data_IF_607912174588
#
_entry.id   IF_607912174588
#
_cell.length_a   1.000
_cell.length_b   1.000
_cell.length_c   1.000
_cell.angle_alpha   90.00
_cell.angle_beta   90.00
_cell.angle_gamma   90.00
#
_symmetry.space_group_name_H-M   'P 1'
#
loop_
_entity.id
_entity.type
_entity.pdbx_description
1 polymer ?
#
# COMPACT_ATOMS: atom_id res chain seq x y z
N UNK A 1 16.63 5.85 -17.62
CA UNK A 1 17.42 4.80 -16.45
C UNK A 1 17.26 5.65 -15.52
N UNK A 2 17.12 4.84 -14.42
CA UNK A 2 17.20 5.48 -12.95
C UNK A 2 18.18 4.86 -12.27
N UNK A 3 19.48 6.22 -11.47
CA UNK A 3 20.33 6.12 -11.30
C UNK A 3 20.39 5.05 -9.41
N UNK A 4 21.00 4.14 -9.50
CA UNK A 4 20.86 3.20 -8.19
C UNK A 4 20.99 4.31 -6.74
N UNK A 5 21.74 5.07 -6.80
CA UNK A 5 21.57 6.02 -5.70
C UNK A 5 20.29 6.88 -5.71
N UNK A 6 19.59 7.26 -6.16
CA UNK A 6 18.37 8.00 -6.22
C UNK A 6 17.52 6.98 -5.44
N UNK A 7 17.42 5.45 -5.49
CA UNK A 7 16.81 4.94 -4.68
C UNK A 7 16.98 4.36 -3.57
N UNK A 8 15.70 5.27 -2.23
CA UNK A 8 15.62 5.27 -0.99
C UNK A 8 15.43 3.71 -0.50
N UNK A 9 14.61 3.53 -0.97
CA UNK A 9 14.13 1.95 -0.03
C UNK A 9 12.71 1.72 -1.31
N UNK A 10 12.95 0.37 -1.82
CA UNK A 10 11.82 -0.46 -1.79
C UNK A 10 11.21 -1.89 -1.48
N UNK A 11 9.75 -1.41 -1.35
CA UNK A 11 9.19 -3.26 -0.58
C UNK A 11 8.11 -3.09 -1.59
N UNK A 12 7.25 -4.43 -0.98
CA UNK A 12 5.97 -4.64 -1.33
C UNK A 12 4.84 -3.97 -0.74
N UNK A 13 3.76 -3.32 -0.87
CA UNK A 13 2.78 -2.55 -0.58
C UNK A 13 2.03 -3.62 1.04
N UNK A 14 2.19 -4.67 0.39
CA UNK A 14 1.74 -6.00 1.20
C UNK A 14 2.19 -6.98 0.92
N UNK A 15 3.67 -7.23 2.00
CA UNK A 15 4.28 -8.51 1.91
C UNK A 15 4.17 -9.86 2.13
N UNK A 16 3.22 -9.77 3.14
CA UNK A 16 2.62 -11.25 3.23
C UNK A 16 1.67 -10.99 2.50
N UNK A 17 0.54 -10.87 2.02
CA UNK A 17 0.30 -10.84 0.66
C UNK A 17 0.51 -10.53 -0.56
N UNK A 18 2.11 -10.13 -0.76
CA UNK A 18 2.42 -10.82 -2.03
C UNK A 18 2.67 -11.93 -2.61
N UNK A 19 3.13 -13.08 -2.03
CA UNK A 19 3.75 -14.49 -1.79
C UNK A 19 2.29 -15.37 -2.15
N UNK A 20 1.08 -14.64 -1.57
CA UNK A 20 0.13 -15.77 -1.57
C UNK A 20 -0.51 -16.59 -3.14
N UNK A 21 -0.54 -17.68 -2.53
CA UNK A 21 -1.30 -18.96 -3.74
C UNK A 21 -2.39 -18.38 -4.59
N UNK A 22 -2.25 -18.30 -5.79
CA UNK A 22 -3.16 -18.04 -6.42
C UNK A 22 -3.36 -16.24 -6.93
N UNK A 23 -2.13 -15.02 -6.39
CA UNK A 23 -2.53 -13.64 -6.89
C UNK A 23 -1.91 -13.82 -8.06
N UNK A 24 -2.55 -12.60 -9.06
CA UNK A 24 -1.90 -13.03 -10.08
C UNK A 24 -1.36 -11.49 -10.21
N UNK A 25 -1.00 -10.29 -9.17
CA UNK A 25 -0.33 -9.80 -9.26
C UNK A 25 -0.12 -8.78 -7.88
N UNK A 26 0.60 -8.10 -7.85
CA UNK A 26 1.27 -7.42 -6.39
C UNK A 26 1.83 -5.97 -6.60
N UNK A 27 1.75 -5.22 -6.07
CA UNK A 27 1.97 -3.60 -6.25
C UNK A 27 3.38 -3.62 -5.34
N UNK A 28 4.70 -2.91 -5.63
CA UNK A 28 5.79 -2.54 -5.00
C UNK A 28 5.68 -1.13 -4.83
N UNK A 29 6.08 -0.87 -3.56
CA UNK A 29 6.43 0.76 -3.13
C UNK A 29 7.69 1.19 -3.07
N UNK A 30 8.09 2.20 -4.38
CA UNK A 30 9.36 2.51 -4.63
C UNK A 30 9.49 4.19 -3.62
N UNK A 31 10.12 4.25 -3.06
CA UNK A 31 10.64 5.51 -2.43
C UNK A 31 11.90 6.00 -3.17
N UNK A 32 11.94 7.61 -3.89
CA UNK A 32 12.84 7.67 -4.21
C UNK A 32 13.35 9.23 -4.00
N UNK A 33 14.93 9.60 -3.76
CA UNK A 33 15.50 10.68 -3.68
C UNK A 33 14.96 11.83 -4.50
N UNK A 34 14.87 11.30 -5.46
CA UNK A 34 14.77 12.30 -6.55
C UNK A 34 13.44 12.51 -7.05
N UNK A 35 12.93 13.79 -7.12
CA UNK A 35 11.54 14.29 -7.51
C UNK A 35 11.49 13.66 -9.10
N UNK A 36 12.00 14.42 -9.81
CA UNK A 36 12.28 14.51 -11.50
C UNK A 36 11.84 12.73 -11.63
N UNK A 37 12.89 11.80 -10.90
CA UNK A 37 13.05 10.67 -11.56
C UNK A 37 11.37 10.43 -11.19
N UNK A 38 10.78 10.46 -10.20
CA UNK A 38 9.71 9.65 -9.50
C UNK A 38 8.76 10.13 -10.43
N UNK A 39 8.30 11.69 -10.97
CA UNK A 39 7.46 12.28 -11.63
C UNK A 39 7.63 11.89 -13.52
N UNK A 40 8.46 11.29 -13.73
CA UNK A 40 8.93 10.69 -15.18
C UNK A 40 8.59 8.99 -15.01
N UNK A 41 8.77 8.74 -13.93
CA UNK A 41 8.06 7.21 -13.16
C UNK A 41 6.18 7.28 -13.65
N UNK A 42 6.05 8.30 -12.78
CA UNK A 42 4.42 8.34 -12.54
C UNK A 42 3.71 8.73 -14.03
N UNK A 43 4.77 9.16 -14.80
CA UNK A 43 4.19 9.82 -16.04
C UNK A 43 4.33 9.10 -17.42
N UNK A 44 5.67 8.18 -17.48
CA UNK A 44 6.21 7.54 -18.23
C UNK A 44 5.84 5.94 -18.23
N UNK A 45 5.69 5.67 -16.89
CA UNK A 45 6.30 3.84 -16.62
C UNK A 45 7.44 3.49 -15.88
N UNK A 46 7.71 2.49 -15.19
CA UNK A 46 9.08 1.98 -14.61
C UNK A 46 9.34 0.65 -15.39
N UNK A 47 9.87 0.52 -16.57
CA UNK A 47 10.48 -0.53 -17.08
C UNK A 47 11.17 -1.52 -15.92
N UNK A 48 10.67 -2.65 -15.76
CA UNK A 48 11.15 -3.72 -14.97
C UNK A 48 10.89 -5.36 -15.54
N UNK A 49 11.63 -6.03 -15.20
CA UNK A 49 12.22 -7.59 -16.16
C UNK A 49 11.25 -8.01 -17.19
N UNK A 50 11.90 -6.79 -18.71
CA UNK A 50 11.34 -6.27 -19.71
C UNK A 50 9.38 -6.38 -20.14
N UNK A 51 9.22 -5.69 -18.68
CA UNK A 51 7.58 -5.06 -18.46
C UNK A 51 7.51 -3.77 -17.87
N UNK A 52 6.83 -2.82 -18.57
CA UNK A 52 6.70 -1.43 -18.07
C UNK A 52 5.38 -1.77 -17.34
N UNK A 53 5.79 -0.92 -16.32
CA UNK A 53 5.10 -1.09 -14.88
C UNK A 53 4.53 0.82 -14.75
N UNK A 54 3.27 0.56 -15.10
CA UNK A 54 2.46 2.12 -14.59
C UNK A 54 2.43 2.55 -12.96
N UNK A 55 2.90 3.39 -12.71
CA UNK A 55 3.37 3.57 -11.27
C UNK A 55 2.17 4.69 -10.85
N UNK A 56 1.51 5.07 -9.50
CA UNK A 56 0.68 5.88 -8.69
C UNK A 56 1.92 6.04 -7.92
N UNK A 57 1.77 7.75 -7.66
CA UNK A 57 1.79 8.06 -6.11
C UNK A 57 1.18 7.21 -4.78
N UNK A 58 1.76 6.67 -3.86
CA UNK A 58 1.15 6.51 -2.90
C UNK A 58 1.62 6.95 -1.50
N UNK A 59 -0.05 7.62 -1.30
CA UNK A 59 -0.38 7.88 -0.07
C UNK A 59 -1.10 7.07 0.97
N UNK A 60 -0.27 6.86 1.91
CA UNK A 60 -0.77 5.58 2.87
C UNK A 60 -2.30 6.53 3.14
N UNK A 61 -3.13 5.45 3.20
CA UNK A 61 -4.62 6.18 3.82
C UNK A 61 -4.66 6.23 5.26
N UNK A 62 -5.81 7.04 5.35
CA UNK A 62 -5.79 7.37 7.13
C UNK A 62 -5.56 6.15 7.96
N UNK A 63 -5.33 6.51 9.52
CA UNK A 63 -5.48 4.79 10.05
C UNK A 63 -6.95 4.82 10.86
N UNK A 64 -7.70 3.24 9.84
CA UNK A 64 -9.01 3.38 9.92
C UNK A 64 -8.72 2.11 11.26
N UNK A 65 -9.67 2.15 12.30
CA UNK A 65 -9.79 1.25 13.47
C UNK A 65 -10.60 -0.58 12.74
N UNK A 66 -10.03 -1.23 12.55
CA UNK A 66 -9.78 -2.71 12.21
C UNK A 66 -11.41 -3.29 12.90
N UNK A 67 -11.48 -2.45 14.54
CA UNK A 67 -12.38 -2.86 15.36
C UNK A 67 -13.23 -2.08 15.11
N UNK A 68 -13.71 -0.96 14.93
CA UNK A 68 -14.93 -0.07 14.76
C UNK A 68 -14.94 0.57 13.25
N UNK A 69 -14.16 0.59 12.47
CA UNK A 69 -14.02 1.03 10.80
C UNK A 69 -13.95 2.15 11.45
N UNK A 70 -13.59 2.98 12.20
CA UNK A 70 -14.02 4.61 12.27
C UNK A 70 -12.25 4.81 12.62
N UNK A 71 -12.19 6.02 12.00
CA UNK A 71 -10.58 6.96 11.73
C UNK A 71 -10.36 7.46 13.64
N UNK A 72 -8.94 7.90 14.17
CA UNK A 72 -8.63 8.91 14.65
C UNK A 72 -8.35 7.53 15.79
N UNK A 73 -8.09 6.63 16.39
CA UNK A 73 -7.70 5.37 17.01
C UNK A 73 -7.13 4.49 16.30
N UNK A 74 -6.44 3.36 17.14
CA UNK A 74 -5.98 2.21 16.58
C UNK A 74 -6.67 1.35 16.82
N UNK A 75 -7.18 -0.29 16.51
CA UNK A 75 -7.72 -0.91 17.69
C UNK A 75 -7.74 -1.51 18.69
N UNK A 76 -6.70 -1.32 19.20
CA UNK A 76 -6.00 -1.40 20.95
C UNK A 76 -6.01 -0.28 21.54
N UNK A 77 -6.85 0.75 20.87
CA UNK A 77 -7.04 1.69 21.78
C UNK A 77 -8.63 1.81 21.81
N UNK A 78 -8.97 1.09 21.25
CA UNK A 78 -10.65 1.36 20.67
C UNK A 78 -11.60 0.85 21.80
N UNK A 79 -12.47 1.96 22.35
CA UNK A 79 -13.06 2.04 23.51
C UNK A 79 -14.80 1.00 22.84
N UNK A 80 -14.72 1.02 21.23
CA UNK A 80 -16.39 0.21 20.99
C UNK A 80 -16.27 -1.57 21.55
N UNK A 81 -17.18 -1.98 22.23
CA UNK A 81 -17.43 -3.11 22.75
C UNK A 81 -17.21 -4.08 22.42
N UNK A 82 -17.71 -3.97 20.33
CA UNK A 82 -18.28 -5.14 19.67
C UNK A 82 -17.05 -4.59 18.22
N UNK A 83 -16.95 -5.67 17.61
CA UNK A 83 -16.46 -5.72 16.40
C UNK A 83 -17.18 -4.81 15.41
N UNK A 84 -16.99 -4.51 14.26
CA UNK A 84 -17.80 -4.06 13.18
C UNK A 84 -16.96 -4.82 11.90
N UNK A 85 -17.72 -5.63 11.29
CA UNK A 85 -17.04 -6.09 9.42
C UNK A 85 -16.75 -4.74 8.69
N UNK A 86 -15.77 -4.98 8.33
CA UNK A 86 -15.34 -4.10 7.24
C UNK A 86 -16.11 -4.08 6.08
N UNK A 87 -16.69 -5.49 5.61
CA UNK A 87 -17.94 -5.74 4.41
C UNK A 87 -18.88 -5.01 4.25
N UNK A 88 -19.52 -5.56 5.29
CA UNK A 88 -21.20 -5.59 6.04
C UNK A 88 -21.55 -4.51 6.71
N UNK A 89 -20.71 -3.94 7.48
CA UNK A 89 -20.98 -3.13 8.58
C UNK A 89 -21.28 -4.06 9.96
N UNK A 90 -21.82 -5.49 9.40
CA UNK A 90 -22.73 -5.92 10.97
C UNK A 90 -21.64 -6.19 12.64
N UNK A 91 -22.29 -6.32 13.60
CA UNK A 91 -21.33 -6.76 14.70
C UNK A 91 -20.53 -8.16 14.73
N UNK A 92 -19.79 -8.42 13.68
CA UNK A 92 -19.39 -10.14 14.01
C UNK A 92 -17.65 -9.22 13.45
N UNK A 93 -16.89 -10.90 14.22
CA UNK A 93 -15.24 -10.81 13.96
C UNK A 93 -15.31 -10.89 12.39
N UNK A 94 -14.40 -10.33 11.72
CA UNK A 94 -14.28 -10.43 10.41
C UNK A 94 -13.11 -12.07 9.85
#
# INVERSE_FOLDING_TARGET
>A
DIAPAAVHKVRWLNAMAANRPGKRASSIVITLLDYVAAEQITTYGLFLENTVCTGHWFWPGPDQCFRCQRYGHKSYKCPSPHPICACCAEPHDT
#
